data_IF_216406449370
#
_entry.id   IF_216406449370
#
_cell.length_a   1.000
_cell.length_b   1.000
_cell.length_c   1.000
_cell.angle_alpha   90.00
_cell.angle_beta   90.00
_cell.angle_gamma   90.00
#
_symmetry.space_group_name_H-M   'P 1'
#
loop_
_entity.id
_entity.type
_entity.pdbx_description
1 polymer ?
#
# COMPACT_ATOMS: atom_id res chain seq x y z
N UNK A 1 17.22 86.92 -45.16
CA UNK A 1 16.98 86.77 -46.88
C UNK A 1 17.72 85.16 -46.76
N UNK A 2 16.39 84.55 -47.95
CA UNK A 2 16.42 83.02 -48.22
C UNK A 2 16.76 81.33 -46.96
N UNK A 3 15.89 81.04 -46.82
CA UNK A 3 14.67 80.28 -47.92
C UNK A 3 16.04 79.06 -49.04
N UNK A 4 15.72 77.88 -48.75
CA UNK A 4 15.33 76.44 -49.52
C UNK A 4 16.34 75.66 -49.52
N UNK A 5 15.57 74.49 -48.32
CA UNK A 5 14.63 73.60 -48.64
C UNK A 5 15.96 72.04 -50.22
N UNK A 6 15.38 71.74 -50.02
CA UNK A 6 15.28 70.06 -49.24
C UNK A 6 15.91 68.55 -50.05
N UNK A 7 15.11 67.44 -49.23
CA UNK A 7 15.30 66.22 -49.66
C UNK A 7 16.55 65.51 -50.23
N UNK A 8 17.27 64.02 -50.10
CA UNK A 8 16.12 62.56 -49.90
C UNK A 8 16.86 61.64 -48.93
N UNK A 9 15.68 60.64 -48.33
CA UNK A 9 14.79 60.17 -48.67
C UNK A 9 15.23 58.38 -48.51
N UNK A 10 13.91 57.92 -47.68
CA UNK A 10 14.31 56.36 -47.37
C UNK A 10 15.05 56.43 -45.95
N UNK A 11 15.04 54.88 -45.40
CA UNK A 11 14.00 53.45 -45.26
C UNK A 11 13.47 53.89 -43.80
N UNK A 12 11.91 53.14 -43.49
CA UNK A 12 11.44 52.68 -43.00
C UNK A 12 12.19 51.77 -41.98
N UNK A 13 12.07 51.11 -40.60
CA UNK A 13 11.07 50.75 -39.59
C UNK A 13 11.48 49.86 -38.46
N UNK A 14 10.81 50.03 -37.33
CA UNK A 14 10.89 50.90 -36.00
C UNK A 14 11.30 50.41 -34.44
N UNK A 15 11.27 51.23 -33.78
CA UNK A 15 10.76 50.68 -31.94
C UNK A 15 11.37 49.32 -31.15
N UNK A 16 11.50 49.23 -30.18
CA UNK A 16 11.48 50.04 -28.61
C UNK A 16 12.50 49.90 -27.83
N UNK A 17 12.84 50.46 -27.61
CA UNK A 17 12.57 51.25 -25.72
C UNK A 17 13.41 50.49 -24.61
N UNK A 18 14.45 51.75 -24.45
CA UNK A 18 15.08 51.18 -23.10
C UNK A 18 14.03 50.79 -22.45
N UNK A 19 14.57 49.70 -21.53
CA UNK A 19 14.05 49.09 -19.80
C UNK A 19 15.08 48.95 -18.91
N UNK A 20 14.96 49.45 -17.92
CA UNK A 20 15.81 49.87 -16.42
C UNK A 20 15.83 48.51 -15.93
N UNK A 21 16.47 48.02 -15.38
CA UNK A 21 17.00 46.64 -14.39
C UNK A 21 16.38 47.07 -13.20
N UNK A 22 15.29 46.53 -12.90
CA UNK A 22 14.75 45.98 -11.28
C UNK A 22 15.08 45.26 -11.16
N UNK A 23 15.66 44.60 -9.75
CA UNK A 23 15.81 43.44 -9.01
C UNK A 23 14.80 43.19 -8.31
N UNK A 24 13.50 42.12 -8.75
CA UNK A 24 12.44 41.83 -8.74
C UNK A 24 12.90 40.83 -7.04
N UNK A 25 13.38 40.81 -6.21
CA UNK A 25 13.50 40.06 -5.54
C UNK A 25 12.40 38.93 -4.82
N UNK A 26 12.38 38.03 -5.68
CA UNK A 26 11.61 36.50 -6.11
C UNK A 26 12.02 35.75 -5.02
N UNK A 27 10.87 36.22 -3.36
CA UNK A 27 10.56 35.24 -2.39
C UNK A 27 10.12 33.78 -3.44
N UNK A 28 11.18 33.08 -3.77
CA UNK A 28 10.30 31.64 -4.32
C UNK A 28 10.62 30.92 -2.81
N UNK A 29 9.33 30.86 -1.99
CA UNK A 29 9.26 29.82 -1.12
C UNK A 29 9.51 28.38 -2.13
N UNK A 30 10.47 27.51 -1.45
CA UNK A 30 10.37 26.25 -1.80
C UNK A 30 8.95 25.85 -1.62
N UNK A 31 8.26 25.70 -2.93
CA UNK A 31 7.16 24.49 -2.45
C UNK A 31 8.55 23.20 -1.92
N UNK A 32 8.06 23.29 -1.60
CA UNK A 32 8.24 21.32 -0.41
C UNK A 32 7.06 20.65 -1.38
N UNK A 33 7.49 20.33 -2.57
CA UNK A 33 6.58 19.29 -3.33
C UNK A 33 6.22 17.90 -2.43
N UNK A 34 5.81 17.93 -1.13
CA UNK A 34 5.71 16.60 -0.29
C UNK A 34 4.82 16.01 -1.55
N UNK A 35 5.16 15.04 -2.40
CA UNK A 35 4.72 14.00 -3.27
C UNK A 35 3.97 13.39 -1.83
N UNK A 36 3.04 13.48 -2.03
CA UNK A 36 1.97 12.59 -0.55
C UNK A 36 2.21 10.93 -1.42
N UNK A 37 3.03 10.56 -0.69
CA UNK A 37 3.78 8.82 -1.62
C UNK A 37 2.01 8.06 -0.79
N UNK A 38 1.41 7.42 -1.62
CA UNK A 38 0.46 6.97 -0.74
C UNK A 38 1.25 5.44 -0.33
N UNK A 39 0.57 5.03 0.87
CA UNK A 39 1.16 4.19 1.85
C UNK A 39 1.35 2.32 0.46
N UNK A 40 2.65 2.12 1.28
CA UNK A 40 2.87 0.88 0.84
C UNK A 40 1.50 -0.67 0.91
N UNK A 41 1.16 -0.92 0.25
CA UNK A 41 -0.34 -2.42 0.73
C UNK A 41 0.79 -3.16 0.53
N UNK A 42 0.50 -4.15 2.05
CA UNK A 42 1.02 -5.21 2.43
C UNK A 42 0.08 -6.10 2.67
N UNK A 43 0.28 -7.55 2.07
CA UNK A 43 -0.92 -8.40 2.43
C UNK A 43 0.22 -9.52 3.71
N UNK A 44 -0.68 -9.60 4.51
CA UNK A 44 -0.21 -10.11 5.74
C UNK A 44 -1.31 -11.58 5.93
N UNK A 45 -0.97 -12.92 5.34
CA UNK A 45 -1.57 -14.06 5.71
C UNK A 45 -0.80 -15.36 6.26
N UNK A 46 -1.81 -16.29 6.66
CA UNK A 46 -1.35 -17.60 7.06
C UNK A 46 -2.16 -18.58 6.05
N UNK A 47 -2.00 -19.61 5.16
CA UNK A 47 -2.60 -20.34 4.75
C UNK A 47 -1.61 -21.64 4.40
N UNK A 48 -2.70 -22.91 4.37
CA UNK A 48 -2.17 -24.34 4.17
C UNK A 48 -1.50 -24.60 2.52
N UNK A 49 -1.46 -25.84 2.63
CA UNK A 49 -0.96 -26.10 1.29
C UNK A 49 -1.84 -25.91 0.12
N UNK A 50 -3.11 -25.73 0.68
CA UNK A 50 -4.39 -25.63 -0.36
C UNK A 50 -4.80 -24.37 -0.59
N UNK A 51 -4.35 -23.33 0.19
CA UNK A 51 -4.40 -22.15 0.13
C UNK A 51 -5.90 -21.59 1.03
N UNK A 52 -5.96 -22.41 1.68
CA UNK A 52 -7.10 -22.16 2.64
C UNK A 52 -6.50 -21.18 3.89
N UNK A 53 -7.21 -20.46 4.07
CA UNK A 53 -7.34 -19.32 5.25
C UNK A 53 -8.12 -19.07 6.25
N UNK A 54 -9.22 -19.85 6.18
CA UNK A 54 -10.76 -19.58 6.80
C UNK A 54 -11.50 -21.07 6.65
N UNK A 55 -12.36 -21.32 7.89
CA UNK A 55 -13.57 -21.88 7.64
C UNK A 55 -14.65 -21.40 8.73
N UNK A 56 -15.50 -21.04 8.24
CA UNK A 56 -16.81 -21.12 9.36
C UNK A 56 -16.63 -20.04 9.87
N UNK A 57 -15.87 -19.06 9.32
CA UNK A 57 -15.89 -17.75 9.69
C UNK A 57 -14.40 -17.36 10.90
N UNK A 58 -13.81 -18.62 11.23
CA UNK A 58 -12.53 -19.10 11.80
C UNK A 58 -11.30 -19.97 10.99
N UNK A 59 -10.20 -19.68 11.73
CA UNK A 59 -9.23 -20.80 11.21
C UNK A 59 -9.22 -22.12 11.78
N UNK A 60 -8.64 -22.71 11.23
CA UNK A 60 -8.91 -24.40 11.06
C UNK A 60 -7.64 -24.54 12.15
N UNK A 61 -6.52 -23.98 12.37
CA UNK A 61 -5.73 -24.17 13.53
C UNK A 61 -5.82 -23.31 14.76
N UNK A 62 -5.03 -23.25 15.23
CA UNK A 62 -4.07 -22.31 16.26
C UNK A 62 -2.64 -22.87 16.33
N UNK A 63 -2.04 -21.73 15.68
CA UNK A 63 -0.86 -21.64 16.09
C UNK A 63 0.09 -20.40 16.57
N UNK A 64 0.23 -20.48 17.54
CA UNK A 64 0.99 -19.37 18.66
C UNK A 64 2.21 -18.90 18.09
N UNK A 65 3.35 -19.68 17.54
CA UNK A 65 4.19 -19.42 16.34
C UNK A 65 4.13 -18.15 14.92
N UNK A 66 2.95 -18.57 14.75
CA UNK A 66 2.31 -17.90 13.86
C UNK A 66 1.73 -16.64 14.15
N UNK A 67 0.49 -16.47 15.02
CA UNK A 67 0.15 -15.67 15.60
C UNK A 67 1.07 -14.37 16.55
N UNK A 68 2.39 -15.17 16.93
CA UNK A 68 3.79 -14.13 17.57
C UNK A 68 3.91 -13.31 16.32
N UNK A 69 4.10 -14.25 15.62
CA UNK A 69 4.33 -13.42 13.67
C UNK A 69 3.57 -12.22 13.21
N UNK A 70 2.82 -12.90 13.24
CA UNK A 70 1.78 -11.67 12.71
C UNK A 70 1.70 -10.49 13.68
N UNK A 71 1.80 -10.76 15.17
CA UNK A 71 2.00 -9.22 15.92
C UNK A 71 3.26 -8.59 15.85
N UNK A 72 3.93 -8.99 15.56
CA UNK A 72 5.36 -8.66 15.14
C UNK A 72 5.88 -8.07 13.67
N UNK A 73 5.23 -8.41 12.74
CA UNK A 73 5.23 -8.17 11.47
C UNK A 73 3.84 -6.82 11.57
N UNK A 74 3.05 -6.80 12.17
CA UNK A 74 1.72 -5.89 12.10
C UNK A 74 2.19 -4.75 13.18
N UNK A 75 2.82 -5.20 14.44
CA UNK A 75 2.81 -3.78 15.17
C UNK A 75 3.37 -2.95 14.70
N UNK A 76 2.55 -1.54 15.69
CA UNK A 76 2.75 -0.08 14.97
C UNK A 76 2.36 0.18 13.89
N UNK A 77 1.91 -0.20 13.03
CA UNK A 77 1.38 -0.07 11.57
C UNK A 77 -0.58 -0.29 11.61
N UNK A 78 -0.81 0.57 10.44
CA UNK A 78 -2.12 0.43 10.62
C UNK A 78 -2.60 -0.65 9.81
N UNK A 79 -3.44 -1.69 10.45
CA UNK A 79 -4.24 -2.93 10.08
C UNK A 79 -5.54 -2.36 9.23
N UNK A 80 -5.71 -3.25 8.08
CA UNK A 80 -7.63 -3.22 7.44
C UNK A 80 -7.79 -4.73 7.19
N UNK A 81 -9.20 -5.29 7.89
CA UNK A 81 -9.44 -6.15 7.36
C UNK A 81 -10.86 -5.89 7.04
N UNK A 82 -11.86 -7.38 6.51
CA UNK A 82 -12.84 -7.02 6.27
C UNK A 82 -13.74 -7.29 7.29
N UNK A 83 -15.22 -6.89 7.55
CA UNK A 83 -16.27 -7.10 8.94
C UNK A 83 -15.68 -8.54 8.95
N UNK A 84 -16.38 -9.49 8.56
CA UNK A 84 -16.33 -11.02 8.94
C UNK A 84 -15.05 -11.75 9.68
N UNK A 85 -13.73 -11.01 9.48
CA UNK A 85 -12.58 -11.10 9.86
C UNK A 85 -12.64 -10.24 11.37
N UNK A 86 -12.91 -9.41 11.59
CA UNK A 86 -13.01 -8.82 12.48
C UNK A 86 -14.01 -9.36 13.62
N UNK A 87 -15.51 -9.75 13.08
CA UNK A 87 -15.90 -10.60 13.85
C UNK A 87 -15.73 -11.77 14.68
N UNK A 88 -14.61 -12.65 13.24
CA UNK A 88 -13.85 -13.42 14.19
C UNK A 88 -12.75 -13.47 15.29
N UNK A 89 -12.29 -12.22 15.25
CA UNK A 89 -11.05 -11.70 16.33
C UNK A 89 -11.91 -11.41 17.37
N UNK A 90 -13.22 -11.11 17.10
CA UNK A 90 -14.13 -10.32 18.05
C UNK A 90 -13.39 -9.08 18.97
N UNK A 91 -12.53 -8.28 18.40
CA UNK A 91 -12.07 -6.89 19.18
C UNK A 91 -11.12 -6.03 18.38
N UNK A 92 -10.59 -4.74 18.75
CA UNK A 92 -9.50 -4.43 18.24
C UNK A 92 -8.44 -5.01 18.85
N UNK A 93 -7.14 -4.92 17.68
CA UNK A 93 -5.99 -5.40 18.27
C UNK A 93 -4.66 -4.14 18.33
N UNK A 94 -4.49 -4.27 20.10
CA UNK A 94 -3.48 -3.25 20.98
C UNK A 94 -2.60 -2.96 20.21
N UNK A 95 -2.39 -2.01 19.87
CA UNK A 95 -0.68 -1.51 19.38
C UNK A 95 -1.16 -0.96 18.39
N UNK A 96 -2.25 -1.13 17.28
CA UNK A 96 -2.43 -1.05 16.00
C UNK A 96 -3.58 0.04 15.80
N UNK A 97 -3.14 0.66 14.93
CA UNK A 97 -4.18 1.37 14.15
C UNK A 97 -5.32 0.28 13.15
N UNK A 98 -6.62 0.16 13.98
CA UNK A 98 -7.31 -1.20 12.91
C UNK A 98 -8.80 -0.36 12.82
N UNK A 99 -8.94 -1.04 11.72
CA UNK A 99 -9.79 -0.57 10.37
C UNK A 99 -10.31 -1.48 9.66
N UNK A 100 -11.55 -1.46 9.62
CA UNK A 100 -12.64 -2.57 9.04
C UNK A 100 -13.10 -2.09 8.06
N UNK A 101 -12.97 -2.37 6.49
CA UNK A 101 -13.81 -2.26 5.29
C UNK A 101 -15.04 -2.76 5.40
N UNK A 102 -16.14 -1.97 5.53
CA UNK A 102 -17.55 -2.51 5.63
C UNK A 102 -18.28 -1.49 4.73
N UNK A 103 -19.36 -1.85 3.88
CA UNK A 103 -20.13 -1.16 3.18
C UNK A 103 -21.48 -1.02 3.84
N UNK A 104 -21.84 -2.21 5.00
CA UNK A 104 -22.83 -2.45 4.94
C UNK A 104 -22.63 -2.11 6.75
N UNK A 105 -21.97 -1.66 7.51
CA UNK A 105 -21.72 -1.03 8.77
C UNK A 105 -21.87 0.10 8.77
N UNK A 106 -23.02 0.76 9.99
CA UNK A 106 -23.55 2.14 9.77
C UNK A 106 -22.05 2.96 10.88
N UNK A 107 -21.42 2.67 11.41
CA UNK A 107 -20.86 2.77 12.62
C UNK A 107 -18.79 1.69 12.22
N UNK A 108 -18.65 2.31 13.47
CA UNK A 108 -17.01 1.57 13.47
C UNK A 108 -16.91 1.12 14.67
N UNK A 109 -16.78 -0.03 14.77
CA UNK A 109 -16.62 -1.35 15.83
C UNK A 109 -15.88 -0.94 17.32
N UNK A 110 -16.37 -0.65 17.80
CA UNK A 110 -14.95 -0.49 18.88
C UNK A 110 -13.66 -0.38 19.15
N UNK A 111 -12.76 0.39 19.08
CA UNK A 111 -11.34 1.02 18.86
C UNK A 111 -11.19 0.81 17.58
N UNK A 112 -11.74 0.82 16.47
CA UNK A 112 -11.76 0.65 15.12
C UNK A 112 -11.99 2.03 14.40
N UNK A 113 -11.59 2.31 13.20
CA UNK A 113 -12.29 3.05 12.60
C UNK A 113 -13.04 2.05 11.04
N UNK A 114 -13.95 2.77 10.41
CA UNK A 114 -14.63 1.99 9.35
C UNK A 114 -14.37 3.07 7.93
N UNK A 115 -13.48 2.04 7.07
CA UNK A 115 -13.84 2.45 5.64
C UNK A 115 -14.85 2.05 4.80
N UNK A 116 -15.51 2.75 3.75
CA UNK A 116 -16.02 1.71 2.35
C UNK A 116 -15.25 1.17 1.55
N UNK A 117 -13.84 1.74 1.33
CA UNK A 117 -13.34 1.24 0.40
C UNK A 117 -11.57 1.04 0.40
N UNK A 118 -10.91 0.57 0.03
CA UNK A 118 -9.18 0.66 0.37
C UNK A 118 -8.92 1.75 -0.27
N UNK A 119 -9.28 3.05 -0.92
CA UNK A 119 -8.62 3.72 -1.21
C UNK A 119 -8.96 4.76 -0.70
N UNK A 120 -9.85 4.76 0.17
CA UNK A 120 -9.96 5.89 1.82
C UNK A 120 -8.78 5.52 2.26
N UNK A 121 -8.14 4.01 2.56
CA UNK A 121 -7.49 3.87 3.67
C UNK A 121 -6.07 4.52 2.73
N UNK A 122 -5.90 4.87 1.67
CA UNK A 122 -5.19 5.54 1.23
C UNK A 122 -4.88 6.61 1.01
N UNK A 123 -5.52 7.56 0.92
CA UNK A 123 -5.70 8.92 0.91
C UNK A 123 -5.08 10.11 2.49
N UNK A 124 -4.79 9.28 3.14
CA UNK A 124 -3.77 10.16 4.38
C UNK A 124 -2.73 9.93 4.54
N UNK A 125 -1.89 10.98 4.85
CA UNK A 125 -0.45 10.86 4.75
C UNK A 125 -0.12 9.45 5.49
N UNK A 126 0.94 9.07 4.34
CA UNK A 126 1.58 7.51 4.89
C UNK A 126 2.06 8.18 6.49
N UNK A 127 1.87 7.19 7.58
CA UNK A 127 2.40 6.99 8.44
C UNK A 127 3.72 5.03 8.37
N UNK A 128 3.61 5.00 7.42
CA UNK A 128 3.96 3.46 7.07
C UNK A 128 2.79 2.37 6.09
N UNK A 129 3.25 1.57 6.09
CA UNK A 129 2.97 0.42 5.02
C UNK A 129 1.63 0.09 6.04
N UNK A 130 0.31 -0.19 4.94
CA UNK A 130 -1.02 -0.64 5.25
C UNK A 130 -0.78 -2.03 5.58
N UNK A 131 -1.31 -2.54 6.16
CA UNK A 131 -1.52 -4.02 6.67
C UNK A 131 -2.52 -4.74 6.38
N UNK A 132 -2.68 -5.25 5.14
CA UNK A 132 -3.94 -5.98 4.89
C UNK A 132 -3.83 -7.52 5.36
N UNK A 133 -4.74 -7.41 6.58
CA UNK A 133 -4.85 -8.79 7.72
C UNK A 133 -5.75 -10.20 7.43
N UNK A 134 -7.13 -9.65 6.70
CA UNK A 134 -7.90 -10.91 6.52
C UNK A 134 -9.35 -10.78 5.82
N UNK A 135 -9.62 -11.10 5.17
CA UNK A 135 -11.07 -11.21 4.20
C UNK A 135 -10.76 -11.76 2.97
N UNK A 136 -11.10 -12.91 2.59
CA UNK A 136 -10.82 -13.67 1.41
C UNK A 136 -11.25 -12.56 -0.10
N UNK A 137 -12.33 -11.59 0.26
CA UNK A 137 -12.59 -10.98 -0.94
C UNK A 137 -12.01 -9.60 -1.03
N UNK A 138 -11.15 -9.27 0.61
CA UNK A 138 -9.85 -8.29 0.90
C UNK A 138 -9.02 -8.21 0.08
N UNK A 139 -8.25 -9.65 -0.03
CA UNK A 139 -7.46 -10.23 -0.04
C UNK A 139 -7.28 -10.35 -1.49
N UNK A 140 -8.57 -10.57 -2.47
CA UNK A 140 -8.52 -10.49 -3.80
C UNK A 140 -8.42 -9.06 -4.24
N UNK A 141 -9.03 -7.86 -3.56
CA UNK A 141 -8.98 -6.86 -4.41
C UNK A 141 -7.86 -6.16 -4.01
N UNK A 142 -7.35 -6.22 -3.08
CA UNK A 142 -5.68 -5.89 -2.18
C UNK A 142 -4.90 -6.26 -2.85
N UNK A 143 -4.42 -7.49 -3.71
CA UNK A 143 -3.49 -8.15 -4.10
C UNK A 143 -2.77 -7.66 -5.41
N UNK A 144 -3.59 -7.12 -6.35
CA UNK A 144 -3.17 -6.26 -7.67
C UNK A 144 -2.33 -4.90 -7.15
N UNK A 145 -2.73 -4.63 -5.98
CA UNK A 145 -2.34 -2.84 -5.56
C UNK A 145 -1.10 -3.38 -4.63
N UNK A 146 -1.00 -4.39 -3.98
CA UNK A 146 0.09 -5.05 -3.13
C UNK A 146 1.73 -4.74 -3.62
N UNK A 147 2.60 -3.98 -2.86
CA UNK A 147 3.82 -4.47 -2.95
C UNK A 147 4.75 -5.45 -2.08
N UNK A 148 4.13 -5.74 -1.30
CA UNK A 148 4.47 -6.68 -0.47
C UNK A 148 3.30 -7.87 0.15
N UNK A 149 3.92 -9.25 0.02
CA UNK A 149 3.73 -10.20 0.83
C UNK A 149 4.04 -10.80 1.68
N UNK A 150 3.55 -10.70 3.13
CA UNK A 150 4.01 -11.27 4.33
C UNK A 150 3.33 -12.79 4.64
N UNK A 151 3.59 -14.03 4.20
CA UNK A 151 3.27 -15.22 4.08
C UNK A 151 3.80 -16.04 5.11
N UNK A 152 3.20 -16.72 5.57
CA UNK A 152 2.66 -17.98 6.67
C UNK A 152 2.65 -19.48 5.75
N UNK A 153 3.44 -20.05 5.52
CA UNK A 153 2.97 -21.57 5.05
C UNK A 153 2.72 -22.75 5.55
N UNK A 154 1.47 -22.85 5.93
CA UNK A 154 1.41 -24.06 6.94
C UNK A 154 1.35 -25.18 6.21
N UNK A 155 2.09 -26.81 6.65
CA UNK A 155 1.97 -27.95 6.58
C UNK A 155 1.07 -28.69 7.06
N UNK A 156 -0.01 -28.17 6.37
CA UNK A 156 -1.61 -28.51 6.63
C UNK A 156 -2.69 -28.37 5.28
N UNK A 157 -3.11 -29.48 4.87
CA UNK A 157 -4.45 -29.41 4.18
C UNK A 157 -5.85 -29.30 4.27
N UNK A 158 -6.19 -28.29 5.18
CA UNK A 158 -7.75 -28.46 5.81
C UNK A 158 -8.62 -28.47 5.15
N UNK A 159 -9.63 -28.52 5.50
CA UNK A 159 -10.95 -28.28 4.70
C UNK A 159 -11.22 -26.81 4.87
N UNK A 160 -12.18 -25.99 3.87
CA UNK A 160 -12.55 -24.47 3.93
C UNK A 160 -12.87 -23.84 3.16
N UNK A 161 -13.43 -22.74 3.49
CA UNK A 161 -14.66 -22.10 2.38
C UNK A 161 -14.03 -20.76 1.73
N UNK A 162 -12.68 -20.76 2.67
CA UNK A 162 -12.14 -19.27 2.31
C UNK A 162 -10.70 -19.36 2.25
N UNK A 163 -10.35 -19.15 0.79
CA UNK A 163 -9.00 -19.22 0.34
C UNK A 163 -8.08 -17.78 -0.13
N UNK A 164 -6.75 -17.99 0.11
CA UNK A 164 -6.19 -16.66 -0.16
C UNK A 164 -6.06 -17.06 -2.35
N UNK A 165 -6.21 -16.01 -2.70
CA UNK A 165 -6.40 -15.65 -3.88
C UNK A 165 -5.32 -16.08 -4.51
N UNK A 166 -5.23 -16.71 -5.60
CA UNK A 166 -4.11 -17.29 -7.02
C UNK A 166 -2.92 -15.90 -6.50
N UNK A 167 -1.62 -16.39 -7.00
CA UNK A 167 -0.94 -15.06 -7.65
C UNK A 167 -0.05 -15.48 -8.69
N UNK A 168 0.34 -14.98 -9.34
CA UNK A 168 1.32 -15.40 -10.73
C UNK A 168 2.98 -15.39 -9.56
N UNK A 169 3.72 -16.54 -9.47
CA UNK A 169 4.93 -16.46 -8.46
C UNK A 169 5.87 -15.63 -9.35
N UNK A 170 5.78 -15.27 -10.93
CA UNK A 170 7.17 -14.92 -11.44
C UNK A 170 6.40 -13.06 -11.03
N UNK A 171 5.52 -12.73 -10.80
CA UNK A 171 5.30 -11.41 -10.60
C UNK A 171 6.40 -10.65 -8.94
N UNK A 172 6.92 -11.66 -8.04
CA UNK A 172 7.36 -11.97 -6.88
C UNK A 172 8.76 -12.22 -6.64
N UNK A 173 9.71 -11.43 -5.83
CA UNK A 173 10.69 -11.95 -5.22
C UNK A 173 10.61 -12.88 -4.22
N UNK A 174 10.88 -13.85 -3.93
CA UNK A 174 11.29 -14.02 -2.04
C UNK A 174 12.41 -13.28 -1.54
N UNK A 175 12.28 -12.53 -0.48
CA UNK A 175 13.46 -11.72 -0.22
C UNK A 175 14.06 -12.35 1.31
N UNK A 176 12.87 -12.91 2.10
CA UNK A 176 13.44 -13.75 2.70
C UNK A 176 12.68 -14.79 3.32
N UNK A 177 12.76 -15.95 3.99
CA UNK A 177 12.39 -17.24 4.47
C UNK A 177 12.82 -17.85 5.65
N UNK A 178 12.24 -18.39 6.47
CA UNK A 178 12.49 -18.73 8.13
C UNK A 178 11.37 -19.98 8.03
N UNK A 179 12.21 -21.31 8.16
CA UNK A 179 11.41 -22.66 8.98
C UNK A 179 11.71 -22.67 9.77
N UNK A 180 10.09 -23.13 10.19
CA UNK A 180 10.24 -23.64 11.55
C UNK A 180 10.05 -25.16 11.85
N UNK A 181 10.27 -25.96 12.07
CA UNK A 181 9.76 -27.40 12.54
C UNK A 181 8.67 -27.54 13.38
N UNK A 182 7.51 -28.20 13.23
CA UNK A 182 6.59 -28.58 14.26
C UNK A 182 6.62 -29.30 15.41
N UNK A 183 6.08 -28.48 16.80
CA UNK A 183 6.38 -28.96 18.14
C UNK A 183 5.33 -28.92 18.42
N UNK A 184 4.92 -29.88 19.93
CA UNK A 184 4.04 -29.77 20.98
C UNK A 184 2.89 -28.49 20.78
N UNK A 185 3.22 -27.54 20.45
CA UNK A 185 2.47 -25.94 20.84
C UNK A 185 2.04 -25.75 19.64
N UNK A 186 3.06 -26.56 18.00
CA UNK A 186 2.40 -26.23 16.79
C UNK A 186 2.54 -27.56 15.93
N UNK A 187 1.11 -28.00 16.06
CA UNK A 187 1.44 -29.22 15.32
C UNK A 187 1.57 -29.42 13.80
N UNK A 188 2.24 -28.19 13.17
CA UNK A 188 2.37 -28.39 11.76
C UNK A 188 3.71 -27.49 11.89
N UNK A 189 4.63 -27.72 10.93
CA UNK A 189 5.46 -27.11 10.46
C UNK A 189 5.35 -25.88 9.18
N UNK A 190 5.88 -24.57 10.13
CA UNK A 190 6.25 -23.47 9.19
C UNK A 190 6.80 -22.78 8.74
N UNK A 191 6.44 -22.23 7.12
CA UNK A 191 7.44 -21.33 6.47
C UNK A 191 6.95 -19.80 6.10
N UNK A 192 7.68 -18.97 7.20
CA UNK A 192 7.53 -17.71 6.93
C UNK A 192 8.17 -17.38 5.80
N UNK A 193 7.86 -16.23 5.07
CA UNK A 193 8.39 -15.64 3.60
C UNK A 193 7.59 -14.02 3.42
N UNK A 194 8.72 -13.43 3.33
CA UNK A 194 9.19 -11.94 2.89
C UNK A 194 8.99 -12.25 1.55
N UNK A 195 8.10 -11.40 0.71
CA UNK A 195 8.38 -11.77 -0.57
C UNK A 195 7.55 -9.59 -1.21
N UNK A 196 8.35 -9.07 -2.25
CA UNK A 196 8.13 -8.42 -2.88
C UNK A 196 8.06 -8.61 -4.33
N UNK A 197 7.06 -7.14 -4.78
CA UNK A 197 6.62 -7.09 -6.01
C UNK A 197 7.94 -7.28 -7.05
N UNK A 198 7.94 -8.10 -7.93
CA UNK A 198 9.24 -7.80 -9.16
C UNK A 198 8.62 -6.05 -9.86
N UNK A 199 9.41 -5.61 -9.92
CA UNK A 199 9.32 -4.23 -10.58
C UNK A 199 9.35 -4.44 -12.12
N UNK A 200 8.48 -4.39 -13.04
CA UNK A 200 9.20 -4.05 -14.30
C UNK A 200 10.44 -3.69 -14.57
N UNK A 201 10.97 -4.15 -15.88
CA UNK A 201 12.30 -3.29 -15.73
C UNK A 201 11.62 -2.24 -16.57
N UNK A 202 12.14 -0.92 -15.89
CA UNK A 202 11.60 0.39 -16.76
C UNK A 202 12.49 0.21 -18.10
N UNK A 203 11.28 0.03 -18.96
CA UNK A 203 11.23 0.28 -20.48
C UNK A 203 11.81 1.73 -20.85
N UNK A 204 13.03 1.66 -21.32
CA UNK A 204 14.18 2.44 -21.12
C UNK A 204 13.60 3.84 -22.01
N UNK A 205 13.45 5.15 -21.93
CA UNK A 205 13.17 5.98 -23.02
C UNK A 205 13.98 5.38 -24.09
N UNK A 206 13.08 5.50 -25.18
CA UNK A 206 13.67 5.47 -26.71
C UNK A 206 14.39 6.87 -26.72
N UNK A 207 16.05 6.85 -26.92
CA UNK A 207 17.23 7.64 -27.22
C UNK A 207 16.16 8.70 -27.95
#
# INVERSE_FOLDING_TARGET
MHVQEPSQGKLLQPVIGKLVVYPVFLFLHSLDWTVNKQPEIVLVAAMGKNRVIGRDGGMPWHLPADLKHFKAVTMDHPIVMGRRTFESIGKALPGRRNIVLSRSLAEAPPGCERIASLEEALEGPASGPLMVIGGGELYRAALPLAARLELTFIDAAPDGDTHFPRWAHADWRLDAMRRRPADAANPYALVFCSLSRVQAPDSAQPE
#
